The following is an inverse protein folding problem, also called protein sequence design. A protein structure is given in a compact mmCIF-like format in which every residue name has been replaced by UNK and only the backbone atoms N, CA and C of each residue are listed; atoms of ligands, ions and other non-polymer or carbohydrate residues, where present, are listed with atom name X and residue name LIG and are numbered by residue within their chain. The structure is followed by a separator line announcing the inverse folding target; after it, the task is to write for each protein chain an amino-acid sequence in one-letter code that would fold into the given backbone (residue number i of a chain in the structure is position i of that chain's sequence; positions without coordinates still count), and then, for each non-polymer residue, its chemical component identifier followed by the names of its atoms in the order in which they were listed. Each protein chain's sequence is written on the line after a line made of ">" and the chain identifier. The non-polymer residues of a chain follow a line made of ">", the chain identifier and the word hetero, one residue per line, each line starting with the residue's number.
data_IF_356629070120
#
_entry.id   IF_356629070120
#
_cell.length_a   1.000
_cell.length_b   1.000
_cell.length_c   1.000
_cell.angle_alpha   90.00
_cell.angle_beta   90.00
_cell.angle_gamma   90.00
#
_symmetry.space_group_name_H-M   'P 1'
#
loop_
_entity.id
_entity.type
_entity.pdbx_description
1 polymer ?
#
# COMPACT_ATOMS: atom_id res chain seq x y z
N UNK A 1 43.64 -40.35 42.12
CA UNK A 1 45.51 -39.80 41.70
C UNK A 1 45.82 -40.42 40.77
N UNK A 2 46.26 -40.15 39.71
CA UNK A 2 46.64 -40.51 38.45
C UNK A 2 46.09 -40.78 37.10
N UNK A 3 46.46 -40.41 36.12
CA UNK A 3 46.34 -40.62 34.73
C UNK A 3 45.20 -40.36 34.24
N UNK A 4 44.54 -39.85 32.84
CA UNK A 4 45.36 -39.52 31.87
C UNK A 4 44.80 -38.61 30.65
N UNK A 5 45.56 -38.07 29.82
CA UNK A 5 45.39 -37.36 28.63
C UNK A 5 43.78 -37.33 27.81
N UNK A 6 43.97 -36.00 26.46
CA UNK A 6 43.42 -36.41 25.74
C UNK A 6 42.49 -35.27 25.60
N UNK A 7 41.83 -34.42 24.24
CA UNK A 7 42.41 -34.14 22.75
C UNK A 7 41.80 -32.78 22.49
N UNK A 8 42.74 -32.37 22.05
CA UNK A 8 42.68 -31.17 21.07
C UNK A 8 41.88 -31.02 19.76
N UNK A 9 39.95 -30.27 20.12
CA UNK A 9 40.19 -30.03 18.07
C UNK A 9 39.22 -28.67 18.42
N UNK A 10 40.12 -28.04 17.04
CA UNK A 10 39.43 -26.86 17.27
C UNK A 10 38.04 -27.18 15.93
N UNK A 11 37.01 -26.39 16.34
CA UNK A 11 35.83 -26.15 15.68
C UNK A 11 36.42 -24.72 14.94
N UNK A 12 36.36 -24.86 13.69
CA UNK A 12 35.83 -23.97 12.50
C UNK A 12 34.61 -24.24 11.73
N UNK A 13 33.98 -23.47 12.39
CA UNK A 13 32.43 -23.17 12.08
C UNK A 13 32.12 -23.00 10.67
N UNK A 14 31.57 -24.33 10.02
CA UNK A 14 31.74 -24.07 8.18
C UNK A 14 30.48 -23.11 7.54
N UNK A 15 31.37 -22.21 7.29
CA UNK A 15 30.21 -21.22 6.09
C UNK A 15 30.10 -22.01 4.84
N UNK A 16 28.89 -22.61 4.27
CA UNK A 16 28.81 -22.99 2.88
C UNK A 16 27.89 -24.08 2.92
N UNK A 17 26.84 -23.49 2.87
CA UNK A 17 25.87 -24.61 1.84
C UNK A 17 25.00 -23.71 0.48
N UNK A 18 25.94 -24.48 -0.77
CA UNK A 18 25.77 -23.84 -1.80
C UNK A 18 23.76 -24.02 -2.01
N UNK A 19 23.21 -22.69 -3.05
CA UNK A 19 22.06 -23.49 -3.81
C UNK A 19 23.04 -23.95 -5.02
N UNK A 20 22.58 -25.12 -5.43
CA UNK A 20 22.63 -25.72 -7.19
C UNK A 20 21.43 -25.30 -7.32
N UNK A 21 21.31 -23.92 -8.47
CA UNK A 21 20.05 -24.20 -9.17
C UNK A 21 20.42 -24.00 -10.42
N UNK A 22 20.39 -24.62 -11.10
CA UNK A 22 20.81 -24.83 -12.98
C UNK A 22 19.73 -23.84 -13.35
N UNK A 23 19.46 -22.68 -13.68
CA UNK A 23 18.69 -22.17 -14.53
C UNK A 23 19.50 -21.00 -15.14
N UNK A 24 19.80 -21.44 -16.68
CA UNK A 24 20.44 -20.39 -17.91
C UNK A 24 19.70 -19.58 -17.95
N UNK A 25 19.34 -18.38 -17.06
CA UNK A 25 18.56 -17.17 -17.43
C UNK A 25 19.11 -15.80 -17.04
N UNK A 26 19.89 -15.94 -16.02
CA UNK A 26 20.51 -14.65 -15.47
C UNK A 26 21.86 -14.97 -14.54
N UNK A 27 22.89 -15.39 -15.14
CA UNK A 27 23.94 -15.57 -13.84
C UNK A 27 24.86 -14.47 -13.65
N UNK A 28 24.16 -13.38 -12.40
CA UNK A 28 25.10 -13.01 -12.09
C UNK A 28 26.41 -13.57 -12.38
N UNK A 29 27.73 -13.26 -12.92
CA UNK A 29 28.73 -13.17 -13.38
C UNK A 29 29.51 -12.76 -11.58
N UNK A 30 30.11 -14.22 -11.38
CA UNK A 30 31.39 -13.99 -9.78
C UNK A 30 31.78 -13.09 -9.99
N UNK A 31 31.99 -11.28 -10.32
CA UNK A 31 32.76 -11.06 -10.23
C UNK A 31 33.27 -10.30 -9.18
N UNK A 32 34.77 -10.26 -8.93
CA UNK A 32 35.37 -9.93 -7.61
C UNK A 32 34.42 -8.26 -7.62
N UNK A 33 34.02 -8.51 -6.26
CA UNK A 33 33.50 -6.84 -5.71
C UNK A 33 34.80 -6.14 -5.21
N UNK A 34 34.46 -4.86 -5.84
CA UNK A 34 35.72 -3.98 -6.43
C UNK A 34 36.03 -3.49 -4.57
N UNK A 35 37.11 -3.16 -4.20
CA UNK A 35 37.30 -2.40 -3.02
C UNK A 35 37.06 -1.07 -3.05
N UNK A 36 36.59 -0.22 -2.22
CA UNK A 36 36.21 -0.79 -0.74
C UNK A 36 35.00 -1.35 -0.41
N UNK A 37 33.89 -1.31 -1.82
CA UNK A 37 32.86 -1.55 -1.53
C UNK A 37 32.08 -2.73 -1.05
N UNK A 38 31.05 -2.92 -0.53
CA UNK A 38 30.29 -3.78 -0.02
C UNK A 38 28.75 -4.39 0.26
N UNK A 39 28.77 -5.54 -0.05
CA UNK A 39 27.60 -6.30 -0.61
C UNK A 39 26.51 -6.18 0.53
N UNK A 40 25.40 -5.54 0.48
CA UNK A 40 24.13 -5.61 1.75
C UNK A 40 23.19 -6.27 0.95
N UNK A 41 22.83 -7.12 1.92
CA UNK A 41 21.68 -8.29 1.19
C UNK A 41 20.00 -7.57 2.62
N UNK A 42 19.45 -7.45 1.20
CA UNK A 42 17.81 -6.38 1.69
C UNK A 42 17.23 -7.99 2.14
N UNK A 43 16.25 -7.86 3.67
CA UNK A 43 15.50 -8.99 3.69
C UNK A 43 14.73 -9.72 3.16
N UNK A 44 14.23 -8.84 2.22
CA UNK A 44 13.05 -9.45 0.62
C UNK A 44 14.31 -10.10 -0.57
N UNK A 45 15.68 -10.33 -0.25
CA UNK A 45 16.07 -11.40 -1.13
C UNK A 45 17.12 -10.37 -2.23
N UNK A 46 16.75 -9.12 -2.68
CA UNK A 46 17.23 -8.17 -3.46
C UNK A 46 18.89 -7.86 -2.55
N UNK A 47 19.98 -7.60 -3.52
CA UNK A 47 21.14 -6.81 -3.14
C UNK A 47 21.44 -5.78 -3.52
N UNK A 48 22.02 -4.52 -2.73
CA UNK A 48 22.44 -3.32 -2.81
C UNK A 48 24.12 -3.11 -2.28
N UNK A 49 24.73 -2.01 -3.02
CA UNK A 49 26.23 -1.64 -2.96
C UNK A 49 26.20 -0.84 -1.91
N UNK A 50 27.37 -1.05 -1.12
CA UNK A 50 27.83 0.29 -0.07
C UNK A 50 29.41 0.51 0.19
N UNK A 51 29.85 1.52 -0.21
CA UNK A 51 31.12 2.50 -0.15
C UNK A 51 31.52 3.38 1.31
N UNK A 52 31.72 2.67 2.34
CA UNK A 52 31.45 2.89 3.54
C UNK A 52 32.55 4.66 3.93
N UNK A 53 33.79 4.72 2.75
CA UNK A 53 34.49 5.70 2.83
C UNK A 53 34.27 6.96 2.06
N UNK A 54 33.37 6.42 1.13
CA UNK A 54 32.73 7.29 -0.14
C UNK A 54 31.41 7.81 0.76
N UNK A 55 30.64 7.36 1.35
CA UNK A 55 29.44 7.57 2.20
C UNK A 55 28.37 7.20 1.09
N UNK A 56 28.64 6.56 0.18
CA UNK A 56 27.82 5.87 -1.33
C UNK A 56 26.95 4.92 -0.90
N UNK A 57 25.93 5.03 -1.43
CA UNK A 57 24.99 3.69 -1.75
C UNK A 57 23.98 3.61 -2.98
N UNK A 58 24.53 2.25 -3.90
CA UNK A 58 23.38 2.20 -4.69
C UNK A 58 22.85 1.08 -4.79
N UNK A 59 21.83 1.17 -5.54
CA UNK A 59 21.02 -0.32 -6.28
C UNK A 59 21.78 -0.74 -7.19
N UNK A 60 22.78 -0.27 -8.31
CA UNK A 60 23.35 -0.74 -9.52
C UNK A 60 24.27 -1.69 -9.07
N UNK A 61 24.37 -2.74 -10.13
CA UNK A 61 25.82 -3.78 -9.64
C UNK A 61 26.90 -3.61 -10.28
N UNK A 62 27.28 -2.94 -8.85
CA UNK A 62 29.16 -1.88 -9.17
C UNK A 62 30.06 -3.23 -9.25
N UNK A 63 29.83 -4.58 -9.66
CA UNK A 63 30.45 -5.68 -10.36
C UNK A 63 30.46 -5.00 -11.44
N UNK A 64 29.84 -4.59 -12.23
CA UNK A 64 29.95 -4.09 -13.86
C UNK A 64 30.79 -2.85 -13.66
N UNK A 65 31.84 -2.94 -14.55
CA UNK A 65 33.25 -1.61 -14.67
C UNK A 65 32.04 -0.33 -15.05
N UNK A 66 31.66 -0.65 -16.55
CA UNK A 66 30.52 0.46 -16.85
C UNK A 66 29.88 1.27 -15.42
N UNK A 67 29.42 0.50 -15.11
CA UNK A 67 28.39 0.92 -13.68
C UNK A 67 29.06 1.79 -12.70
N UNK A 68 30.44 0.69 -12.17
CA UNK A 68 31.48 1.03 -10.89
C UNK A 68 31.94 2.49 -11.64
N UNK A 69 32.29 2.95 -12.56
CA UNK A 69 32.92 3.87 -13.52
C UNK A 69 32.32 5.01 -12.92
N UNK A 70 30.62 5.03 -13.52
CA UNK A 70 29.94 5.98 -13.49
C UNK A 70 29.43 6.49 -12.07
N UNK A 71 29.19 5.35 -10.98
CA UNK A 71 28.94 5.89 -9.99
C UNK A 71 30.18 6.24 -8.78
N UNK A 72 31.61 6.12 -9.57
CA UNK A 72 32.55 6.62 -9.13
C UNK A 72 32.45 8.04 -9.02
N UNK A 73 32.55 8.39 -10.58
CA UNK A 73 32.25 9.85 -11.26
C UNK A 73 31.68 10.46 -10.55
N UNK A 74 30.39 10.15 -10.60
CA UNK A 74 28.80 10.61 -9.78
C UNK A 74 29.18 11.26 -8.17
N UNK A 75 30.01 10.00 -7.51
CA UNK A 75 30.57 10.29 -6.37
C UNK A 75 31.58 11.31 -6.08
N UNK A 76 32.46 11.51 -7.11
CA UNK A 76 33.07 12.67 -7.34
C UNK A 76 32.90 13.75 -7.51
N UNK A 77 31.68 14.00 -8.17
CA UNK A 77 31.05 15.55 -8.56
C UNK A 77 29.86 16.01 -7.54
N UNK A 78 29.98 14.98 -6.34
CA UNK A 78 28.70 15.31 -5.15
C UNK A 78 29.69 16.06 -3.98
N UNK A 79 29.52 16.92 -3.59
CA UNK A 79 30.14 17.49 -2.51
C UNK A 79 29.79 16.77 -0.79
N UNK A 80 30.80 15.53 -1.50
CA UNK A 80 30.84 14.34 -0.34
C UNK A 80 31.47 15.08 1.17
N UNK A 81 32.29 15.89 0.98
CA UNK A 81 33.25 16.40 1.85
C UNK A 81 32.34 17.51 2.96
N UNK A 82 30.92 17.65 2.35
CA UNK A 82 29.93 18.11 2.98
C UNK A 82 28.67 17.40 4.09
N UNK A 83 29.28 15.93 4.22
CA UNK A 83 28.37 15.37 4.74
C UNK A 83 28.97 15.11 5.81
N UNK A 84 28.24 15.44 7.07
CA UNK A 84 28.50 15.11 8.57
C UNK A 84 29.25 13.80 8.63
N UNK A 85 28.92 12.97 9.74
CA UNK A 85 28.73 11.70 10.50
C UNK A 85 27.68 11.02 10.72
N UNK A 86 27.33 10.06 10.23
CA UNK A 86 26.22 9.49 9.97
C UNK A 86 25.03 10.14 8.89
N UNK A 87 25.72 10.48 7.58
CA UNK A 87 25.33 11.13 6.21
C UNK A 87 25.74 10.17 5.31
N UNK A 88 24.61 10.22 4.51
CA UNK A 88 25.30 9.10 3.21
C UNK A 88 24.64 10.00 2.06
N UNK A 89 25.13 8.97 0.57
CA UNK A 89 24.37 10.01 -0.56
C UNK A 89 23.83 8.06 -0.74
N UNK A 90 23.00 8.42 -1.47
CA UNK A 90 22.45 6.78 -2.31
C UNK A 90 22.10 7.51 -3.95
N UNK A 91 22.69 6.86 -4.86
CA UNK A 91 22.97 7.20 -5.78
C UNK A 91 21.75 6.19 -6.87
N UNK A 92 20.97 6.75 -7.08
CA UNK A 92 19.81 5.91 -8.00
C UNK A 92 20.19 6.67 -9.24
N UNK A 93 20.81 5.79 -10.09
CA UNK A 93 20.93 5.75 -11.36
C UNK A 93 19.49 5.42 -12.73
N UNK A 94 18.86 6.26 -13.15
CA UNK A 94 17.67 5.94 -14.04
C UNK A 94 18.39 5.74 -15.41
N UNK A 95 18.39 4.33 -15.96
CA UNK A 95 18.69 4.30 -17.34
C UNK A 95 17.16 4.89 -18.17
N UNK A 96 17.47 6.37 -18.46
CA UNK A 96 16.68 6.78 -19.62
C UNK A 96 16.84 6.21 -21.00
N UNK A 97 16.14 4.75 -21.11
CA UNK A 97 16.62 4.33 -22.47
C UNK A 97 16.05 5.04 -23.48
N UNK A 98 16.93 6.04 -23.76
CA UNK A 98 16.44 7.05 -25.37
C UNK A 98 17.26 6.08 -26.06
N UNK A 99 16.41 5.13 -26.68
CA UNK A 99 17.06 3.99 -27.99
C UNK A 99 17.89 5.44 -28.96
N UNK A 100 17.73 6.47 -28.87
CA UNK A 100 18.34 7.28 -29.98
C UNK A 100 19.10 8.46 -29.99
N UNK A 101 19.90 8.01 -28.85
CA UNK A 101 21.08 9.08 -28.36
C UNK A 101 22.24 7.99 -28.42
N UNK A 102 23.55 8.38 -28.75
CA UNK A 102 24.35 7.71 -28.91
C UNK A 102 24.84 7.87 -27.24
N UNK A 103 26.01 6.81 -27.36
CA UNK A 103 26.40 6.28 -25.60
C UNK A 103 27.25 7.63 -25.04
N UNK A 104 27.70 8.45 -25.52
CA UNK A 104 28.47 9.22 -25.35
C UNK A 104 28.20 10.95 -24.69
N UNK A 105 26.44 10.89 -25.55
CA UNK A 105 25.76 12.23 -24.88
C UNK A 105 24.41 12.11 -24.05
N UNK A 106 24.24 10.42 -23.47
CA UNK A 106 22.95 10.62 -22.60
C UNK A 106 23.50 11.28 -20.90
N UNK A 107 22.76 12.09 -21.17
CA UNK A 107 22.94 12.78 -19.64
C UNK A 107 22.29 12.22 -18.81
N UNK A 108 23.52 11.45 -17.90
CA UNK A 108 23.66 10.53 -16.46
C UNK A 108 22.78 11.12 -15.46
N UNK A 109 21.79 11.43 -15.60
CA UNK A 109 20.66 11.76 -14.53
C UNK A 109 20.63 10.91 -13.26
N UNK A 110 22.44 10.92 -12.57
CA UNK A 110 22.16 10.03 -11.54
C UNK A 110 20.79 10.92 -10.06
N UNK A 111 20.08 10.87 -9.73
CA UNK A 111 19.18 11.56 -8.13
C UNK A 111 20.25 11.22 -7.06
N UNK A 112 20.60 11.53 -6.30
CA UNK A 112 21.25 11.84 -5.40
C UNK A 112 19.95 12.39 -4.38
N UNK A 113 20.15 11.31 -3.49
CA UNK A 113 19.03 11.25 -2.57
C UNK A 113 20.01 11.06 -0.90
N UNK A 114 20.09 12.39 -0.42
CA UNK A 114 21.28 12.75 0.93
C UNK A 114 20.52 12.32 1.82
N UNK A 115 21.06 11.36 3.24
CA UNK A 115 20.19 10.91 3.83
C UNK A 115 21.09 11.08 5.35
N UNK A 116 20.55 12.01 6.38
CA UNK A 116 21.07 11.94 7.63
C UNK A 116 20.32 10.61 8.40
N UNK A 117 21.40 10.08 8.51
CA UNK A 117 20.65 9.12 10.17
C UNK A 117 20.65 9.55 11.40
N UNK A 118 21.10 10.49 11.62
CA UNK A 118 21.24 11.27 13.14
C UNK A 118 19.77 11.80 13.77
N UNK A 119 19.08 12.72 12.25
CA UNK A 119 18.16 13.56 12.48
C UNK A 119 16.82 12.84 11.58
N UNK A 120 16.99 11.41 11.42
CA UNK A 120 16.30 10.71 10.68
C UNK A 120 15.29 11.69 9.44
N UNK A 121 16.20 12.15 8.36
CA UNK A 121 15.62 12.84 7.43
C UNK A 121 16.71 12.43 5.78
N UNK A 122 16.00 12.41 4.71
CA UNK A 122 16.03 12.15 3.69
C UNK A 122 15.93 13.58 2.47
N UNK A 123 16.41 14.23 1.55
CA UNK A 123 16.14 15.23 1.04
C UNK A 123 17.01 14.81 -0.87
N UNK A 124 16.41 15.68 -1.54
CA UNK A 124 17.71 15.44 -2.67
C UNK A 124 18.35 17.09 -2.67
N UNK A 125 17.86 17.96 -2.24
CA UNK A 125 18.94 18.65 -1.67
C UNK A 125 19.34 18.62 -0.57
N UNK A 126 21.06 18.95 -0.62
CA UNK A 126 21.39 18.67 1.05
C UNK A 126 21.40 19.62 2.05
N UNK A 127 20.95 21.26 1.51
CA UNK A 127 20.96 21.98 2.64
C UNK A 127 19.39 21.68 3.83
N UNK A 128 18.11 20.87 3.22
CA UNK A 128 17.29 20.21 3.68
C UNK A 128 17.71 19.68 4.34
N UNK A 129 18.83 18.61 4.88
CA UNK A 129 18.89 17.61 5.40
C UNK A 129 20.38 17.61 6.48
N UNK A 130 20.83 18.53 6.48
CA UNK A 130 22.00 19.49 7.07
C UNK A 130 21.59 19.95 8.52
N UNK A 131 22.76 19.04 9.60
CA UNK A 131 21.98 19.02 10.76
C UNK A 131 21.49 20.35 11.77
N UNK A 132 21.95 21.44 10.77
CA UNK A 132 21.54 23.02 11.65
C UNK A 132 20.35 23.97 10.83
N UNK A 133 19.91 23.01 9.93
CA UNK A 133 18.59 23.42 9.12
C UNK A 133 17.49 22.46 9.52
N UNK A 134 17.50 21.10 9.62
CA UNK A 134 16.63 20.53 10.22
C UNK A 134 15.60 20.74 11.04
N UNK A 135 16.02 21.87 12.40
CA UNK A 135 14.85 22.14 13.31
C UNK A 135 14.37 23.76 12.70
N UNK A 136 14.77 24.11 11.64
CA UNK A 136 14.37 25.18 10.67
C UNK A 136 13.38 24.63 9.75
N UNK A 137 12.93 23.38 9.44
CA UNK A 137 12.20 23.45 8.36
C UNK A 137 10.84 23.70 8.75
N UNK A 138 9.75 24.20 7.81
CA UNK A 138 8.61 23.92 8.31
C UNK A 138 7.48 22.68 8.84
N UNK A 139 6.85 22.14 8.95
CA UNK A 139 6.25 20.62 9.16
C UNK A 139 5.57 20.40 7.71
N UNK A 140 5.65 20.55 6.80
CA UNK A 140 5.41 20.22 5.31
C UNK A 140 6.45 19.70 5.12
N UNK A 141 7.74 19.92 5.01
CA UNK A 141 9.17 19.84 4.15
C UNK A 141 9.55 19.17 5.33
N UNK A 142 9.28 18.98 6.43
CA UNK A 142 10.07 17.99 7.39
C UNK A 142 9.61 16.73 7.28
N UNK A 143 7.81 16.38 7.34
CA UNK A 143 6.99 15.03 7.03
C UNK A 143 7.69 14.60 5.81
N UNK A 144 7.55 15.89 5.06
CA UNK A 144 8.20 15.08 3.54
C UNK A 144 9.61 14.80 3.48
N UNK A 145 11.02 15.39 4.08
CA UNK A 145 12.07 14.81 3.63
C UNK A 145 11.78 13.92 5.33
N UNK A 146 10.96 13.32 6.59
CA UNK A 146 10.99 12.19 7.36
C UNK A 146 10.46 11.29 6.17
N UNK A 147 9.56 11.27 5.14
CA UNK A 147 8.95 10.18 5.04
C UNK A 147 9.91 9.76 3.67
N UNK A 148 10.67 10.27 3.01
CA UNK A 148 11.99 10.25 2.15
C UNK A 148 12.93 9.38 3.04
N UNK A 149 13.33 9.47 4.30
CA UNK A 149 13.98 8.45 5.12
C UNK A 149 13.78 7.34 4.98
N UNK A 150 12.32 7.18 6.25
CA UNK A 150 11.73 6.04 6.16
C UNK A 150 11.60 5.14 4.62
N UNK A 151 11.45 5.98 3.57
CA UNK A 151 11.28 5.11 2.50
C UNK A 151 13.11 4.57 2.00
N UNK A 152 13.58 5.06 2.14
CA UNK A 152 15.10 4.55 2.50
C UNK A 152 15.61 3.34 2.83
N UNK A 153 15.16 3.83 4.16
CA UNK A 153 15.35 2.66 5.15
C UNK A 153 15.01 1.26 5.16
N UNK A 154 13.99 1.73 4.69
CA UNK A 154 12.78 0.36 3.99
C UNK A 154 13.54 -0.38 2.73
N UNK A 155 14.06 0.45 1.98
CA UNK A 155 14.92 -0.45 0.70
C UNK A 155 16.12 -0.75 1.20
N UNK A 156 16.71 0.04 2.24
CA UNK A 156 18.06 -0.56 2.18
C UNK A 156 18.68 -0.79 4.06
N UNK A 157 17.86 -1.35 4.36
CA UNK A 157 17.83 -1.81 6.16
C UNK A 157 19.33 -2.40 6.91
N UNK A 158 20.02 -3.15 5.58
CA UNK A 158 20.78 -4.04 6.31
C UNK A 158 22.46 -3.24 6.96
N UNK A 159 22.57 -2.05 6.41
CA UNK A 159 23.74 -1.79 6.53
C UNK A 159 23.29 -0.54 7.98
N UNK A 160 22.23 -0.24 7.81
CA UNK A 160 21.76 0.94 8.72
C UNK A 160 21.30 0.13 10.45
N UNK A 161 22.36 0.92 11.71
CA UNK A 161 21.76 0.37 12.52
C UNK A 161 20.48 1.15 13.22
N UNK A 162 19.82 0.44 13.27
CA UNK A 162 18.26 0.88 13.78
C UNK A 162 18.35 2.24 14.87
N UNK A 163 17.60 2.76 14.15
CA UNK A 163 17.49 4.61 15.01
C UNK A 163 17.08 4.48 16.27
N UNK A 164 17.96 5.09 17.13
CA UNK A 164 17.53 4.98 18.93
C UNK A 164 15.89 5.46 19.07
N UNK A 165 15.88 6.33 18.25
CA UNK A 165 14.73 7.24 18.30
C UNK A 165 13.18 6.57 17.81
N UNK A 166 13.45 5.51 16.71
CA UNK A 166 12.36 4.77 16.02
C UNK A 166 11.36 4.15 16.82
N UNK A 167 11.91 3.02 17.72
CA UNK A 167 10.57 2.69 18.72
C UNK A 167 10.04 3.79 19.41
N UNK A 168 10.52 4.67 20.17
CA UNK A 168 9.84 5.74 20.71
C UNK A 168 8.86 6.24 19.90
N UNK A 169 9.52 6.85 18.95
CA UNK A 169 8.72 7.83 17.69
C UNK A 169 7.46 6.81 17.11
N UNK A 170 7.65 5.61 16.77
CA UNK A 170 6.49 4.54 16.27
C UNK A 170 5.54 4.06 17.64
N UNK A 171 6.00 4.31 18.80
CA UNK A 171 5.26 4.05 20.21
C UNK A 171 4.44 5.15 20.27
N UNK A 172 4.65 6.38 20.27
CA UNK A 172 3.51 7.61 20.45
C UNK A 172 3.15 7.86 19.28
N UNK A 173 3.65 7.59 17.88
CA UNK A 173 2.49 7.37 16.79
C UNK A 173 1.40 6.77 17.04
N UNK A 174 1.62 5.42 16.95
CA UNK A 174 0.05 4.14 17.77
C UNK A 174 -0.32 4.65 18.97
N UNK A 175 0.23 5.04 20.14
CA UNK A 175 -0.65 5.64 21.14
C UNK A 175 -1.62 6.90 20.52
N UNK A 176 -0.85 7.64 19.59
CA UNK A 176 -2.09 9.31 19.49
C UNK A 176 -3.29 8.06 18.65
N UNK A 177 -2.89 7.26 17.20
CA UNK A 177 -3.75 6.45 16.45
C UNK A 177 -4.63 5.82 17.19
N UNK A 178 -4.28 5.34 18.44
CA UNK A 178 -5.70 4.21 19.45
C UNK A 178 -5.98 5.49 20.27
N UNK A 179 -5.79 6.43 21.21
CA UNK A 179 -6.37 7.27 21.69
C UNK A 179 -7.16 8.16 20.61
N UNK A 180 -6.84 8.24 19.28
CA UNK A 180 -7.93 8.98 18.13
C UNK A 180 -9.26 7.99 18.47
N UNK A 181 -8.70 6.70 18.07
CA UNK A 181 -9.47 5.76 17.88
C UNK A 181 -10.69 5.21 19.00
N UNK A 182 -10.15 5.62 20.29
CA UNK A 182 -10.82 5.48 21.55
C UNK A 182 -12.02 7.13 21.93
N UNK A 183 -11.39 8.02 21.45
CA UNK A 183 -11.95 9.21 21.60
C UNK A 183 -13.41 9.56 20.69
N UNK A 184 -12.77 9.40 19.45
CA UNK A 184 -13.63 9.71 18.22
C UNK A 184 -14.12 8.02 17.47
N UNK A 185 -14.01 6.73 18.14
CA UNK A 185 -14.76 6.27 17.26
C UNK A 185 -15.00 5.72 16.06
N UNK A 186 -15.93 6.05 15.49
CA UNK A 186 -15.83 5.65 13.98
C UNK A 186 -15.94 6.90 12.92
N UNK A 187 -15.83 7.58 13.90
CA UNK A 187 -15.00 8.93 13.20
C UNK A 187 -13.77 9.38 13.07
N UNK A 188 -13.18 8.44 13.68
CA UNK A 188 -11.58 8.44 13.42
C UNK A 188 -10.91 8.61 12.21
N UNK A 189 -10.31 9.27 11.53
CA UNK A 189 -9.60 9.27 10.44
C UNK A 189 -7.91 8.88 10.31
N UNK A 190 -7.51 7.81 11.82
CA UNK A 190 -6.59 7.45 11.48
C UNK A 190 -5.85 5.94 10.71
N UNK A 191 -4.74 6.00 10.54
CA UNK A 191 -4.58 5.22 9.35
C UNK A 191 -4.67 3.60 9.68
N UNK A 192 -4.86 3.46 10.72
CA UNK A 192 -4.90 2.23 11.63
C UNK A 192 -6.12 1.50 12.74
N UNK A 193 -6.46 0.91 12.71
CA UNK A 193 -7.54 0.43 13.83
C UNK A 193 -7.15 0.66 15.17
N UNK A 194 -8.01 0.05 16.27
CA UNK A 194 -7.82 0.08 17.07
C UNK A 194 -6.88 -1.26 17.48
N UNK A 195 -7.91 -2.72 17.12
CA UNK A 195 -7.00 -3.66 17.09
C UNK A 195 -5.69 -3.89 16.25
N UNK A 196 -5.65 -2.91 15.03
CA UNK A 196 -4.38 -3.00 14.40
C UNK A 196 -3.20 -2.30 15.53
N UNK A 197 -3.41 -1.25 16.09
CA UNK A 197 -3.06 -0.36 16.89
C UNK A 197 -2.46 -1.48 18.03
N UNK A 198 -3.38 -2.53 18.67
CA UNK A 198 -3.23 -3.34 19.80
C UNK A 198 -2.07 -4.36 19.49
N UNK A 199 -2.00 -5.20 17.80
CA UNK A 199 -1.35 -5.90 17.69
C UNK A 199 0.06 -5.20 17.65
N UNK A 200 -0.08 -4.11 16.68
CA UNK A 200 1.47 -3.51 16.07
C UNK A 200 1.72 -2.74 17.60
N UNK A 201 1.51 -2.48 18.91
CA UNK A 201 2.19 -2.18 20.15
C UNK A 201 2.39 -3.59 20.64
N UNK A 202 2.48 -4.68 20.18
CA UNK A 202 2.38 -5.66 20.82
C UNK A 202 3.91 -5.93 20.31
N UNK A 203 3.70 -6.01 18.75
CA UNK A 203 5.26 -6.25 18.07
C UNK A 203 6.12 -5.52 18.67
N UNK A 204 5.48 -4.13 19.15
CA UNK A 204 6.89 -2.92 19.17
C UNK A 204 7.47 -3.48 20.32
N UNK A 205 6.25 -4.32 21.19
CA UNK A 205 7.40 -4.53 22.63
C UNK A 205 8.02 -5.62 22.72
N UNK A 206 7.61 -6.49 21.47
CA UNK A 206 8.62 -7.82 21.10
C UNK A 206 9.76 -7.44 20.99
N UNK A 207 10.29 -6.26 19.88
CA UNK A 207 11.58 -5.80 19.06
C UNK A 207 12.00 -5.36 20.23
N UNK A 208 11.63 -4.91 21.70
CA UNK A 208 12.93 -4.37 22.48
C UNK A 208 14.21 -4.96 22.80
N UNK A 209 15.37 -5.06 22.60
CA UNK A 209 16.45 -5.63 22.66
C UNK A 209 17.07 -6.08 21.91
N UNK A 210 16.81 -6.29 20.55
CA UNK A 210 17.34 -6.95 19.57
C UNK A 210 18.06 -5.61 18.57
N UNK A 211 19.44 -5.32 18.91
CA UNK A 211 19.22 -3.81 18.40
C UNK A 211 19.73 -3.74 16.77
N UNK A 212 20.37 -4.98 16.30
CA UNK A 212 21.22 -5.65 15.11
C UNK A 212 20.29 -6.40 14.42
N UNK A 213 18.74 -6.42 14.56
CA UNK A 213 18.33 -6.94 13.46
C UNK A 213 17.64 -6.40 11.97
N UNK A 214 18.10 -6.22 11.33
CA UNK A 214 17.89 -5.76 10.05
C UNK A 214 16.10 -6.05 9.70
N UNK A 215 15.71 -7.10 10.12
CA UNK A 215 13.41 -6.95 10.21
C UNK A 215 13.39 -6.15 10.71
N UNK A 216 13.92 -6.17 12.22
CA UNK A 216 13.71 -4.68 13.19
C UNK A 216 13.46 -3.20 12.59
N UNK A 217 14.52 -2.81 11.94
CA UNK A 217 14.72 -1.72 10.94
C UNK A 217 13.96 -1.94 9.82
N UNK A 218 13.77 -2.67 9.40
CA UNK A 218 12.92 -2.93 8.32
C UNK A 218 11.55 -2.41 8.50
N UNK A 219 10.80 -3.04 9.79
CA UNK A 219 9.61 -3.29 10.00
C UNK A 219 9.30 -1.36 10.61
N UNK A 220 10.29 -0.98 11.27
CA UNK A 220 10.22 0.30 12.14
C UNK A 220 9.75 1.20 10.81
N UNK A 221 10.86 0.74 9.99
CA UNK A 221 11.36 1.67 8.54
C UNK A 221 9.45 1.94 7.77
N UNK A 222 9.10 0.91 7.50
CA UNK A 222 7.86 0.51 6.84
C UNK A 222 6.80 1.24 7.90
N UNK A 223 6.27 1.17 9.31
CA UNK A 223 5.43 1.91 10.33
C UNK A 223 5.90 3.17 10.05
N UNK A 224 7.08 3.70 10.37
CA UNK A 224 7.32 5.21 10.10
C UNK A 224 7.34 6.02 9.04
N UNK A 225 7.33 5.07 7.84
CA UNK A 225 7.00 5.81 6.55
C UNK A 225 5.12 5.79 6.56
N UNK A 226 4.36 5.05 6.83
CA UNK A 226 3.10 4.55 6.61
C UNK A 226 2.55 6.07 7.79
N UNK A 227 3.30 6.36 9.22
CA UNK A 227 2.79 7.13 9.81
C UNK A 227 2.96 8.57 9.09
N UNK A 228 4.44 9.09 8.70
CA UNK A 228 4.59 10.36 8.14
C UNK A 228 3.70 10.28 6.23
N UNK A 229 3.55 9.73 6.12
CA UNK A 229 2.91 9.68 5.10
C UNK A 229 1.36 9.87 5.03
N UNK A 230 0.65 9.74 6.02
CA UNK A 230 -0.44 9.81 6.84
C UNK A 230 -0.06 11.24 7.63
N UNK A 231 0.91 11.50 8.00
CA UNK A 231 0.81 13.01 8.78
C UNK A 231 1.13 13.85 7.19
N UNK A 232 1.56 13.78 6.18
CA UNK A 232 1.82 14.01 4.66
C UNK A 232 0.45 14.67 4.37
N UNK A 233 -0.56 13.50 4.01
CA UNK A 233 -2.00 13.84 3.51
C UNK A 233 -2.77 14.53 4.21
N UNK A 234 -2.66 14.63 5.30
CA UNK A 234 -3.73 15.50 6.75
C UNK A 234 -2.96 17.04 7.19
N UNK A 235 -2.00 17.16 5.89
CA UNK A 235 -1.34 18.42 6.22
C UNK A 235 -0.78 19.08 8.04
N UNK A 236 -0.35 17.48 8.58
CA UNK A 236 0.30 17.57 10.37
C UNK A 236 0.89 18.80 10.66
N UNK A 237 0.86 19.63 11.46
CA UNK A 237 1.35 21.05 11.66
C UNK A 237 1.47 21.81 10.92
N UNK A 238 0.54 22.44 9.97
CA UNK A 238 0.75 23.07 8.95
C UNK A 238 -0.91 23.70 9.41
N UNK A 239 -1.92 23.19 9.65
CA UNK A 239 -3.59 23.96 9.97
C UNK A 239 -3.57 24.19 11.11
N UNK A 240 -3.90 25.00 11.60
CA UNK A 240 -5.11 25.68 12.94
C UNK A 240 -5.65 24.52 13.07
N UNK A 241 -6.56 24.36 14.58
CA UNK A 241 -7.85 24.07 14.10
C UNK A 241 -8.73 24.53 13.91
N UNK A 242 -9.30 25.34 13.64
CA UNK A 242 -10.23 25.92 13.24
C UNK A 242 -10.24 25.88 11.43
N UNK A 243 -9.16 26.10 11.08
CA UNK A 243 -8.73 25.38 9.30
C UNK A 243 -8.94 23.81 9.23
N UNK A 244 -8.38 23.06 10.27
CA UNK A 244 -8.47 21.79 10.09
C UNK A 244 -10.26 21.48 10.02
N UNK A 245 -10.62 21.63 11.08
CA UNK A 245 -12.61 22.05 11.29
C UNK A 245 -13.50 22.29 10.29
N UNK A 246 -12.63 23.19 9.41
CA UNK A 246 -13.61 24.27 8.24
C UNK A 246 -13.56 23.01 7.28
N UNK A 247 -11.97 22.71 6.46
CA UNK A 247 -11.71 21.52 5.93
C UNK A 247 -12.41 20.15 5.95
N UNK A 248 -12.66 20.05 7.48
CA UNK A 248 -13.48 18.21 7.49
C UNK A 248 -14.97 18.57 6.93
N UNK A 249 -15.54 19.85 7.25
CA UNK A 249 -17.03 20.15 6.85
C UNK A 249 -16.94 20.56 5.66
N UNK A 250 -16.25 20.94 4.62
CA UNK A 250 -16.03 20.83 3.36
C UNK A 250 -15.81 19.47 2.65
N UNK A 251 -14.89 18.85 2.73
CA UNK A 251 -14.80 17.82 2.38
C UNK A 251 -16.31 16.87 2.41
N UNK A 252 -17.02 16.65 4.03
CA UNK A 252 -18.29 16.07 4.10
C UNK A 252 -19.44 16.82 3.05
N UNK A 253 -18.80 18.29 2.83
CA UNK A 253 -20.23 18.88 2.12
C UNK A 253 -19.99 18.33 0.54
N UNK A 254 -18.93 18.40 0.37
CA UNK A 254 -17.52 18.16 -1.48
C UNK A 254 -18.31 16.88 -1.99
N UNK A 255 -18.50 15.62 -1.03
CA UNK A 255 -18.86 14.22 -1.18
C UNK A 255 -20.21 14.49 -1.91
N UNK A 256 -21.20 15.51 -1.17
CA UNK A 256 -22.36 15.47 -1.80
C UNK A 256 -23.17 16.13 -3.08
N UNK A 257 -22.01 17.16 -3.81
CA UNK A 257 -23.06 17.40 -4.80
C UNK A 257 -22.15 17.75 -6.17
N UNK A 258 -22.22 16.92 -7.14
CA UNK A 258 -22.17 16.90 -8.51
C UNK A 258 -23.20 17.84 -8.88
N UNK A 259 -23.30 19.11 -9.19
CA UNK A 259 -24.84 20.02 -9.01
C UNK A 259 -24.99 19.45 -10.38
N UNK A 260 -25.79 18.67 -10.21
CA UNK A 260 -26.60 18.26 -11.71
C UNK A 260 -28.09 19.60 -11.59
N UNK A 261 -28.45 20.05 -12.86
CA UNK A 261 -29.10 21.03 -13.38
C UNK A 261 -30.36 20.54 -12.23
N UNK A 262 -31.12 21.63 -11.85
CA UNK A 262 -32.36 21.87 -10.64
C UNK A 262 -33.11 21.02 -11.70
N UNK A 263 -33.78 21.29 -12.86
CA UNK A 263 -34.45 20.60 -13.69
C UNK A 263 -34.24 19.30 -13.67
N UNK A 264 -33.22 19.14 -13.95
CA UNK A 264 -32.65 17.49 -14.05
C UNK A 264 -32.88 16.18 -12.59
N UNK A 265 -32.69 17.51 -11.35
CA UNK A 265 -32.81 16.43 -10.40
C UNK A 265 -34.42 16.63 -10.02
N UNK A 266 -35.11 17.40 -9.94
CA UNK A 266 -36.77 17.38 -9.62
C UNK A 266 -37.63 15.93 -11.20
N UNK A 267 -36.98 15.74 -12.04
CA UNK A 267 -37.21 14.93 -12.85
C UNK A 267 -36.91 13.34 -12.45
N UNK A 268 -35.74 13.84 -12.17
CA UNK A 268 -35.09 11.86 -11.21
C UNK A 268 -35.72 11.87 -10.15
N UNK A 269 -36.03 13.09 -9.49
CA UNK A 269 -36.76 12.66 -7.94
C UNK A 269 -37.97 12.10 -8.34
N UNK A 270 -39.31 13.09 -9.31
CA UNK A 270 -39.98 12.85 -10.13
C UNK A 270 -40.11 10.88 -10.15
N UNK A 271 -39.58 10.33 -11.35
CA UNK A 271 -38.82 9.18 -11.76
C UNK A 271 -38.91 8.50 -10.70
N UNK A 272 -37.43 8.67 -9.91
CA UNK A 272 -37.18 7.92 -8.27
C UNK A 272 -38.43 7.77 -7.52
N UNK A 273 -39.11 8.82 -7.07
CA UNK A 273 -40.34 8.55 -5.98
C UNK A 273 -41.52 7.74 -6.70
N UNK A 274 -41.94 8.03 -7.58
CA UNK A 274 -43.10 7.79 -8.37
C UNK A 274 -43.42 6.14 -9.29
N UNK A 275 -42.33 5.95 -10.31
CA UNK A 275 -41.84 4.60 -10.43
C UNK A 275 -41.31 3.57 -9.95
N UNK A 276 -40.29 4.37 -9.13
CA UNK A 276 -39.55 3.03 -8.59
C UNK A 276 -39.41 3.13 -6.60
N UNK A 277 -40.93 3.51 -6.60
CA UNK A 277 -41.30 3.64 -4.78
C UNK A 277 -40.09 4.29 -3.55
N UNK A 278 -38.94 5.02 -4.38
CA UNK A 278 -37.87 5.52 -3.74
C UNK A 278 -37.29 4.17 -3.40
N UNK A 279 -37.30 3.16 -3.81
CA UNK A 279 -36.19 1.97 -3.56
C UNK A 279 -34.75 2.45 -4.39
N UNK A 280 -34.39 3.38 -5.25
CA UNK A 280 -33.17 3.81 -5.74
C UNK A 280 -32.62 4.95 -4.45
N UNK A 281 -33.44 5.56 -3.22
CA UNK A 281 -33.14 6.02 -2.45
C UNK A 281 -32.26 5.43 -1.27
N UNK A 282 -33.08 3.80 -1.00
CA UNK A 282 -32.35 3.31 -0.08
C UNK A 282 -30.85 2.77 -0.47
N UNK A 283 -30.49 2.55 -1.83
CA UNK A 283 -29.58 1.65 -1.91
C UNK A 283 -28.65 2.77 -2.48
N UNK A 284 -29.14 3.90 -2.69
CA UNK A 284 -27.84 4.62 -3.00
C UNK A 284 -27.22 5.56 -1.41
N UNK A 285 -28.52 5.43 -0.61
CA UNK A 285 -27.80 5.76 1.20
C UNK A 285 -27.09 4.65 1.87
N UNK A 286 -27.18 2.86 1.46
CA UNK A 286 -26.54 2.12 1.13
C UNK A 286 -24.96 2.28 0.78
N UNK A 287 -25.19 2.63 -0.56
CA UNK A 287 -23.83 2.87 -1.09
C UNK A 287 -22.79 4.02 -0.89
N UNK A 288 -23.46 4.81 0.18
CA UNK A 288 -22.86 5.86 0.61
C UNK A 288 -22.20 5.26 1.58
N UNK A 289 -23.09 4.76 2.77
CA UNK A 289 -22.94 4.37 4.12
C UNK A 289 -21.40 3.52 3.74
N UNK A 290 -21.32 2.46 2.63
CA UNK A 290 -20.54 1.48 2.64
C UNK A 290 -19.10 2.20 1.78
N UNK A 291 -19.39 3.28 0.79
CA UNK A 291 -18.23 3.78 0.13
C UNK A 291 -17.81 4.97 0.88
N UNK A 292 -17.69 5.25 2.07
CA UNK A 292 -17.35 6.44 2.97
C UNK A 292 -15.76 5.70 3.40
N UNK A 293 -14.97 6.09 2.42
CA UNK A 293 -13.54 6.28 3.10
C UNK A 293 -13.06 6.94 4.01
N UNK A 294 -13.08 6.15 5.33
CA UNK A 294 -12.62 6.85 6.70
C UNK A 294 -11.22 6.73 7.35
N UNK A 295 -10.46 6.44 6.24
CA UNK A 295 -8.69 6.19 6.35
C UNK A 295 -8.93 4.30 6.60
N UNK A 296 -9.91 3.55 6.37
CA UNK A 296 -9.32 1.84 6.49
C UNK A 296 -9.81 0.98 5.61
N UNK A 297 -8.49 0.74 4.94
CA UNK A 297 -9.26 0.74 3.21
C UNK A 297 -9.82 -1.17 3.78
N UNK A 298 -9.43 -1.68 4.85
CA UNK A 298 -9.71 -2.67 5.32
C UNK A 298 -11.66 -2.85 5.79
N UNK A 299 -11.83 -2.18 6.70
CA UNK A 299 -13.02 -2.08 7.10
C UNK A 299 -13.97 -1.98 6.03
N UNK A 300 -13.26 -0.91 4.96
CA UNK A 300 -14.21 -0.28 3.58
C UNK A 300 -14.28 -1.60 2.81
N UNK A 301 -12.95 -2.32 2.75
CA UNK A 301 -13.20 -3.50 1.85
C UNK A 301 -14.06 -4.53 2.75
N UNK A 302 -14.71 -4.94 3.86
CA UNK A 302 -15.37 -5.83 4.53
C UNK A 302 -16.67 -5.38 4.49
N UNK A 303 -16.91 -4.24 4.63
CA UNK A 303 -18.15 -3.68 4.71
C UNK A 303 -18.88 -3.68 3.45
N UNK A 304 -18.00 -3.56 2.46
CA UNK A 304 -18.32 -3.37 0.61
C UNK A 304 -18.77 -5.39 0.36
N UNK A 305 -18.05 -6.25 0.78
CA UNK A 305 -18.12 -7.20 0.90
C UNK A 305 -19.64 -7.98 1.27
N UNK A 306 -20.10 -7.35 2.62
CA UNK A 306 -20.94 -8.20 3.32
C UNK A 306 -22.29 -6.83 2.33
N UNK A 307 -22.30 -6.24 2.10
CA UNK A 307 -23.25 -5.16 1.27
C UNK A 307 -23.49 -6.02 -0.23
N UNK A 308 -22.21 -6.44 -0.99
CA UNK A 308 -22.31 -7.19 -2.22
C UNK A 308 -23.00 -8.58 -1.66
N UNK A 309 -22.77 -8.99 -0.77
CA UNK A 309 -23.16 -10.33 -0.59
C UNK A 309 -24.95 -10.29 -0.19
N UNK A 310 -25.27 -9.34 0.25
CA UNK A 310 -26.93 -9.09 0.79
C UNK A 310 -27.28 -8.42 -0.26
N UNK A 311 -26.46 -8.22 -1.59
CA UNK A 311 -27.30 -7.38 -3.07
C UNK A 311 -27.23 -8.91 -3.86
N UNK A 312 -26.34 -9.85 -3.67
CA UNK A 312 -26.65 -11.16 -4.27
C UNK A 312 -27.69 -11.87 -3.86
N UNK A 313 -28.04 -11.69 -2.73
CA UNK A 313 -29.26 -12.99 -1.64
C UNK A 313 -30.65 -11.71 -2.75
N UNK A 314 -30.55 -10.20 -2.08
CA UNK A 314 -31.77 -9.79 -2.73
C UNK A 314 -31.78 -9.86 -4.19
N UNK A 315 -31.67 -9.97 -5.10
CA UNK A 315 -31.06 -10.44 -6.26
C UNK A 315 -32.11 -11.56 -6.68
N UNK A 316 -31.44 -12.67 -6.00
CA UNK A 316 -31.81 -14.10 -5.85
C UNK A 316 -33.27 -14.46 -5.80
N UNK A 317 -33.85 -13.42 -5.00
CA UNK A 317 -35.44 -13.99 -4.61
C UNK A 317 -35.98 -13.01 -5.59
N UNK A 318 -35.38 -11.53 -6.00
CA UNK A 318 -35.94 -11.03 -7.55
C UNK A 318 -36.17 -12.33 -8.74
N UNK A 319 -35.13 -12.94 -8.77
CA UNK A 319 -34.80 -13.63 -9.81
C UNK A 319 -36.04 -14.50 -9.97
N UNK A 320 -36.53 -15.42 -8.26
CA UNK A 320 -37.51 -16.51 -8.00
C UNK A 320 -38.83 -15.92 -8.79
N UNK A 321 -39.15 -14.61 -8.34
CA UNK A 321 -40.57 -13.85 -8.53
C UNK A 321 -40.64 -13.57 -9.34
N UNK A 322 -39.60 -13.24 -10.60
CA UNK A 322 -39.91 -12.76 -11.31
C UNK A 322 -39.90 -14.00 -12.56
N UNK A 323 -39.27 -14.91 -12.23
CA UNK A 323 -39.84 -16.42 -13.03
C UNK A 323 -41.21 -17.12 -12.81
N UNK A 324 -41.64 -17.22 -11.46
CA UNK A 324 -42.93 -17.07 -11.44
C UNK A 324 -43.74 -16.16 -12.46
N UNK A 325 -43.20 -15.30 -12.24
CA UNK A 325 -44.34 -14.04 -13.12
C UNK A 325 -44.50 -14.13 -14.18
N UNK A 326 -43.39 -14.01 -14.60
CA UNK A 326 -43.07 -15.13 -16.44
C UNK A 326 -43.92 -16.03 -16.53
N UNK A 327 -43.68 -16.93 -15.82
CA UNK A 327 -44.61 -18.43 -15.98
C UNK A 327 -46.33 -18.09 -16.05
N UNK A 328 -46.95 -16.94 -14.90
CA UNK A 328 -47.96 -16.89 -15.05
C UNK A 328 -48.60 -15.72 -16.27
N UNK A 329 -47.32 -15.08 -16.86
CA UNK A 329 -47.95 -14.03 -17.77
C UNK A 329 -47.89 -15.01 -18.86
N UNK A 330 -47.21 -15.56 -18.91
CA UNK A 330 -46.94 -16.52 -20.18
C UNK A 330 -48.65 -17.80 -20.54
N UNK A 331 -48.58 -18.29 -19.34
CA UNK A 331 -49.86 -18.81 -19.08
C UNK A 331 -51.40 -18.33 -19.46
N UNK A 332 -50.93 -16.53 -19.27
CA UNK A 332 -52.22 -16.09 -19.25
C UNK A 332 -52.23 -15.59 -20.45
N UNK A 333 -51.02 -15.21 -21.19
CA UNK A 333 -50.98 -15.06 -23.06
C UNK A 333 -51.94 -16.32 -23.80
N UNK A 334 -51.69 -17.69 -23.02
CA UNK A 334 -52.04 -19.09 -24.35
C UNK A 334 -53.67 -18.75 -23.64
N UNK A 335 -54.19 -18.12 -22.91
CA UNK A 335 -55.69 -17.95 -23.18
C UNK A 335 -56.30 -17.89 -24.17
N UNK A 336 -57.78 -17.81 -25.17
CA UNK A 336 -58.14 -17.41 -26.17
C UNK A 336 -59.04 -16.57 -25.92
N UNK A 337 -59.08 -15.52 -26.66
CA UNK A 337 -60.24 -14.63 -26.01
C UNK A 337 -59.86 -13.63 -25.48
N UNK A 338 -58.79 -13.51 -25.39
CA UNK A 338 -58.50 -12.02 -24.39
C UNK A 338 -58.04 -10.31 -25.30
N UNK A 339 -58.96 -9.73 -24.19
CA UNK A 339 -58.82 -7.97 -24.62
C UNK A 339 -57.26 -7.66 -25.57
N UNK A 340 -57.04 -6.76 -26.87
CA UNK A 340 -56.13 -6.71 -26.61
C UNK A 340 -55.22 -5.30 -25.71
N UNK A 341 -55.63 -4.89 -25.15
CA UNK A 341 -55.00 -4.15 -23.86
C UNK A 341 -54.56 -5.11 -22.89
N UNK A 342 -55.28 -6.26 -22.10
CA UNK A 342 -55.00 -7.47 -21.31
C UNK A 342 -53.54 -8.59 -22.32
N UNK A 343 -53.47 -8.66 -23.87
CA UNK A 343 -52.44 -8.59 -24.06
C UNK A 343 -50.82 -8.11 -24.24
N UNK A 344 -51.31 -6.46 -24.31
CA UNK A 344 -50.23 -5.60 -24.55
C UNK A 344 -49.54 -6.08 -23.20
N UNK A 345 -50.40 -5.49 -22.16
CA UNK A 345 -49.74 -5.46 -20.56
C UNK A 345 -48.78 -7.05 -20.00
N UNK A 346 -49.97 -7.64 -20.98
CA UNK A 346 -49.42 -9.40 -20.62
C UNK A 346 -47.86 -9.22 -21.51
N UNK A 347 -47.85 -9.04 -22.28
CA UNK A 347 -46.41 -8.93 -22.99
C UNK A 347 -45.49 -7.94 -22.67
N UNK A 348 -45.56 -6.58 -22.22
CA UNK A 348 -44.85 -5.83 -21.44
C UNK A 348 -44.07 -6.26 -20.24
N UNK A 349 -45.31 -6.68 -19.45
CA UNK A 349 -44.54 -7.95 -18.32
C UNK A 349 -44.10 -9.05 -18.15
N UNK A 350 -44.30 -9.77 -19.57
CA UNK A 350 -42.99 -10.93 -19.99
C UNK A 350 -41.62 -10.51 -20.25
N UNK A 351 -41.53 -9.46 -21.02
CA UNK A 351 -40.62 -8.53 -21.63
C UNK A 351 -39.56 -7.73 -20.02
N UNK A 352 -40.62 -7.57 -19.34
CA UNK A 352 -39.62 -6.75 -17.96
C UNK A 352 -39.40 -8.21 -17.13
N UNK A 353 -39.86 -9.09 -17.08
CA UNK A 353 -39.26 -10.40 -16.29
C UNK A 353 -38.62 -10.72 -16.64
N UNK A 354 -38.30 -11.09 -18.04
CA UNK A 354 -37.48 -11.42 -18.60
C UNK A 354 -35.73 -10.55 -18.74
N UNK A 355 -36.19 -9.76 -18.84
CA UNK A 355 -34.93 -8.22 -18.64
C UNK A 355 -34.70 -8.60 -16.89
N UNK A 356 -35.27 -8.69 -16.34
CA UNK A 356 -35.09 -9.28 -14.64
C UNK A 356 -34.03 -10.23 -14.51
N UNK A 357 -34.97 -11.11 -15.17
CA UNK A 357 -34.15 -12.58 -15.30
C UNK A 357 -32.31 -12.31 -15.65
N UNK A 358 -32.69 -11.73 -17.17
CA UNK A 358 -31.11 -11.71 -17.44
C UNK A 358 -30.07 -10.76 -16.61
N UNK A 359 -30.90 -9.91 -16.16
CA UNK A 359 -29.99 -8.64 -15.31
C UNK A 359 -29.28 -9.80 -14.09
N UNK A 360 -30.52 -10.52 -13.25
CA UNK A 360 -30.03 -10.81 -12.34
C UNK A 360 -29.24 -12.07 -12.25
N UNK A 361 -29.27 -13.01 -13.59
CA UNK A 361 -28.09 -14.15 -13.74
C UNK A 361 -26.96 -13.19 -13.87
N UNK A 362 -26.70 -12.67 -14.73
CA UNK A 362 -25.43 -11.85 -15.12
C UNK A 362 -24.79 -11.13 -13.85
N UNK A 363 -25.82 -10.80 -12.87
CA UNK A 363 -24.94 -10.12 -12.13
C UNK A 363 -24.40 -11.03 -10.78
N UNK A 364 -25.09 -12.57 -10.82
CA UNK A 364 -24.74 -13.28 -9.67
C UNK A 364 -23.85 -14.11 -10.70
N UNK A 365 -23.71 -14.65 -11.61
CA UNK A 365 -22.54 -15.10 -12.34
C UNK A 365 -21.12 -14.34 -12.36
N UNK A 366 -21.40 -12.99 -12.44
CA UNK A 366 -20.21 -11.65 -12.26
C UNK A 366 -19.39 -11.87 -11.17
N UNK A 367 -20.84 -12.20 -9.93
CA UNK A 367 -20.11 -11.96 -8.84
C UNK A 367 -19.29 -13.40 -8.33
N UNK A 368 -20.17 -14.45 -8.49
CA UNK A 368 -19.53 -16.11 -8.65
C UNK A 368 -18.20 -15.96 -9.41
N UNK A 369 -18.01 -15.74 -10.38
CA UNK A 369 -16.59 -15.70 -11.24
C UNK A 369 -15.29 -14.91 -10.45
N UNK A 370 -16.04 -14.02 -9.30
CA UNK A 370 -14.96 -12.64 -9.40
C UNK A 370 -14.35 -13.39 -7.63
N UNK A 371 -15.70 -14.26 -6.78
CA UNK A 371 -15.61 -14.76 -5.82
C UNK A 371 -14.52 -16.32 -5.96
N UNK A 372 -14.95 -16.70 -6.82
CA UNK A 372 -14.40 -18.37 -7.13
C UNK A 372 -13.03 -17.70 -7.55
N UNK A 373 -12.71 -16.99 -8.13
CA UNK A 373 -11.17 -16.36 -9.04
C UNK A 373 -10.46 -16.08 -7.27
N UNK A 374 -10.56 -15.13 -6.30
CA UNK A 374 -10.14 -14.97 -5.15
C UNK A 374 -9.92 -16.34 -4.07
N UNK A 375 -10.56 -16.88 -4.08
CA UNK A 375 -10.43 -18.49 -3.06
C UNK A 375 -9.09 -19.70 -3.92
N UNK A 376 -9.15 -19.52 -5.70
CA UNK A 376 -8.34 -20.11 -6.12
C UNK A 376 -6.76 -19.67 -5.87
N UNK A 377 -6.65 -18.11 -5.71
CA UNK A 377 -5.59 -17.04 -5.33
C UNK A 377 -5.36 -17.82 -3.85
N UNK A 378 -6.47 -17.49 -3.29
CA UNK A 378 -5.96 -17.90 -1.51
C UNK A 378 -5.74 -19.50 -1.42
N UNK A 379 -6.04 -20.36 -2.48
CA UNK A 379 -5.31 -22.04 -2.06
C UNK A 379 -4.32 -22.03 -3.30
N UNK A 380 -3.44 -21.25 -3.50
CA UNK A 380 -1.78 -21.28 -4.01
C UNK A 380 -1.53 -22.22 -3.36
N UNK A 381 -0.23 -22.79 -3.66
CA UNK A 381 0.13 -23.45 -3.17
C UNK A 381 1.22 -24.09 -2.05
N UNK A 382 0.80 -22.90 -1.07
CA UNK A 382 1.50 -22.71 0.42
C UNK A 382 0.88 -23.63 1.61
N UNK A 383 -0.35 -24.09 1.29
CA UNK A 383 -1.08 -24.80 2.23
C UNK A 383 -0.98 -26.71 2.32
N UNK A 384 0.43 -26.88 1.52
CA UNK A 384 0.65 -28.12 1.15
C UNK A 384 1.68 -28.32 2.29
N UNK A 385 1.79 -27.84 3.22
CA UNK A 385 2.81 -28.39 4.62
C UNK A 385 1.73 -28.35 5.80
N UNK A 386 0.76 -29.32 6.23
CA UNK A 386 0.59 -30.14 6.92
C UNK A 386 1.18 -31.43 7.36
N UNK A 387 1.84 -31.05 8.55
CA UNK A 387 1.84 -32.41 9.48
C UNK A 387 2.82 -33.40 9.39
N UNK A 388 3.99 -33.85 9.54
CA UNK A 388 4.80 -35.01 9.86
C UNK A 388 5.69 -34.27 10.47
#
# INVERSE_FOLDING_TARGET
>A
MAYTNSVDSGLKTRTNTLFNIDDPGHFVKSALLPDPWSICIHPRGWIYFRNASLKVVTDHDVRDETTLELVERAAMDFPIGALAEGMEVHLCHMHMMRDDLPAHEVPSNIFNLVVNHSSCVASYQIEDVLPENVPLLNAKLLNRVRRHYWNYVWNHPSHIPTPERAIRDATDALTMFWTDNLILGNQSTMPFSKAECEELSTILRDLHGNDHSTSKTMFLAWFLREVTSFRASESYGELTIKQTTSLKTQRESSLSARTLSPVSLLLIHAVINCFFFGIPHTYWAHIKATSEYRGRLADVQHKWEKYIERLVREYSHFLLISTVLLSATVGFLSIDNITEGARLAASVSALTSLASIIIGVFSVWRHQANTSRRHSVREGPFDSIQFL
#
